data_IF_868807640087
#
_entry.id   IF_868807640087
#
_cell.length_a   1.000
_cell.length_b   1.000
_cell.length_c   1.000
_cell.angle_alpha   90.00
_cell.angle_beta   90.00
_cell.angle_gamma   90.00
#
_symmetry.space_group_name_H-M   'P 1'
#
loop_
_entity.id
_entity.type
_entity.pdbx_description
1 polymer ?
#
# COMPACT_ATOMS: atom_id res chain seq x y z
N UNK A 1 1.06 7.79 15.76
CA UNK A 1 0.47 7.68 14.52
C UNK A 1 1.44 6.23 14.39
N UNK A 2 0.63 5.30 13.79
CA UNK A 2 1.16 3.33 12.83
C UNK A 2 1.07 3.29 11.54
N UNK A 3 2.15 2.83 11.26
CA UNK A 3 2.28 2.91 9.73
C UNK A 3 2.83 1.40 10.01
N UNK A 4 2.17 0.35 8.09
CA UNK A 4 2.34 -0.67 8.18
C UNK A 4 1.29 -1.41 8.54
N UNK A 5 1.15 -2.64 8.43
CA UNK A 5 -0.17 -3.77 7.72
C UNK A 5 -1.24 -3.54 8.04
N UNK A 6 -1.89 -2.34 8.09
CA UNK A 6 -3.44 -1.72 7.67
C UNK A 6 -3.98 -2.16 6.15
N UNK A 7 -4.81 -3.12 6.22
CA UNK A 7 -5.27 -3.06 4.98
C UNK A 7 -6.57 -3.12 4.69
N UNK A 8 -7.50 -2.88 5.97
CA UNK A 8 -8.50 -2.66 5.79
C UNK A 8 -9.11 -1.83 6.78
N UNK A 9 -10.59 -1.26 6.09
CA UNK A 9 -11.20 -0.59 7.37
C UNK A 9 -11.33 -0.66 8.88
N UNK A 10 -12.27 -1.89 8.47
CA UNK A 10 -12.12 -2.59 10.33
C UNK A 10 -11.40 -2.43 10.96
N UNK A 11 -10.03 -3.07 10.34
CA UNK A 11 -8.78 -3.27 11.32
C UNK A 11 -8.29 -1.44 11.47
N UNK A 12 -8.49 -0.41 10.56
CA UNK A 12 -8.05 1.30 11.23
C UNK A 12 -8.88 1.52 11.63
N UNK A 13 -10.32 1.25 12.31
CA UNK A 13 -11.31 1.86 13.04
C UNK A 13 -10.97 1.04 14.18
N UNK A 14 -10.93 -0.20 14.25
CA UNK A 14 -10.98 -0.45 15.48
C UNK A 14 -9.53 -0.25 16.26
N UNK A 15 -8.09 0.11 15.23
CA UNK A 15 -6.95 0.75 16.14
C UNK A 15 -7.41 2.21 16.53
N UNK A 16 -7.66 2.88 16.02
CA UNK A 16 -8.70 4.25 16.57
C UNK A 16 -9.33 4.33 17.88
N UNK A 17 -10.19 3.52 17.64
CA UNK A 17 -11.22 3.24 19.05
C UNK A 17 -10.96 2.81 19.96
N UNK A 18 -10.12 1.67 20.00
CA UNK A 18 -9.37 1.10 20.72
C UNK A 18 -8.05 2.81 21.81
N UNK A 19 -7.94 3.22 20.93
CA UNK A 19 -6.72 3.83 21.76
C UNK A 19 -5.33 3.22 21.10
N UNK A 20 -5.05 2.61 20.41
CA UNK A 20 -3.86 1.95 20.19
C UNK A 20 -3.20 2.87 19.48
N UNK A 21 -3.94 3.68 18.34
CA UNK A 21 -2.76 5.46 17.64
C UNK A 21 -4.39 5.97 17.60
N UNK A 22 -3.37 7.78 17.44
CA UNK A 22 -4.22 8.72 17.10
C UNK A 22 -4.42 8.81 15.63
N UNK A 23 -3.38 7.95 14.73
CA UNK A 23 -2.99 8.45 13.33
C UNK A 23 -3.01 6.65 12.61
N UNK A 24 -3.58 6.73 11.50
CA UNK A 24 -2.65 5.59 10.79
C UNK A 24 -2.22 5.89 9.42
N UNK A 25 -1.08 6.03 9.06
CA UNK A 25 -0.33 5.89 8.23
C UNK A 25 -0.27 5.07 6.84
N UNK A 26 -0.51 5.33 6.04
CA UNK A 26 -0.69 4.86 4.74
C UNK A 26 0.51 5.06 3.70
N UNK A 27 1.38 3.80 3.47
CA UNK A 27 2.69 4.09 2.44
C UNK A 27 2.45 3.33 1.53
N UNK A 28 2.77 2.39 1.10
CA UNK A 28 3.05 1.34 -0.15
C UNK A 28 1.52 1.79 -1.06
N UNK A 29 0.56 1.53 -0.28
CA UNK A 29 -0.66 1.50 -1.25
C UNK A 29 -1.24 3.12 -1.93
N UNK A 30 -0.96 4.21 -0.91
CA UNK A 30 -0.84 5.35 -1.56
C UNK A 30 -0.25 5.64 -2.73
N UNK A 31 0.80 5.46 -2.45
CA UNK A 31 1.76 5.25 -3.75
C UNK A 31 1.32 4.93 -5.47
N UNK A 32 0.23 4.03 -5.11
CA UNK A 32 -0.30 3.37 -6.61
C UNK A 32 -1.58 3.54 -6.31
N UNK A 33 -2.04 4.15 -5.47
CA UNK A 33 -3.90 4.49 -5.33
C UNK A 33 -3.99 5.43 -4.61
N UNK A 34 -3.46 7.06 -5.11
CA UNK A 34 -3.47 8.14 -4.20
C UNK A 34 -4.87 8.57 -3.64
N UNK A 35 -6.33 8.18 -4.15
CA UNK A 35 -6.95 8.61 -4.17
C UNK A 35 -7.92 7.54 -3.20
N UNK A 36 -7.45 6.27 -2.62
CA UNK A 36 -7.34 5.22 -2.09
C UNK A 36 -8.77 5.51 -0.74
N UNK A 37 -7.83 6.25 0.19
CA UNK A 37 -8.66 6.98 1.51
C UNK A 37 -10.01 7.41 0.42
N UNK A 38 -10.63 8.13 -0.04
CA UNK A 38 -11.96 8.77 -0.65
C UNK A 38 -12.54 7.44 -1.18
N UNK A 39 -12.22 6.57 -2.59
CA UNK A 39 -12.48 5.31 -3.08
C UNK A 39 -13.08 4.32 -2.38
N UNK A 40 -12.43 4.16 -1.33
CA UNK A 40 -12.58 2.22 -0.59
C UNK A 40 -12.55 2.63 1.01
N UNK A 41 -11.69 3.45 1.22
CA UNK A 41 -11.49 3.29 2.88
C UNK A 41 -12.49 3.90 3.78
N UNK A 42 -12.55 5.16 2.95
CA UNK A 42 -13.79 6.11 4.03
C UNK A 42 -15.08 5.96 2.91
N UNK A 43 -15.03 5.34 1.81
CA UNK A 43 -16.13 5.90 1.19
C UNK A 43 -17.27 4.38 1.78
N UNK A 44 -18.48 5.72 2.26
CA UNK A 44 -19.65 4.90 3.00
C UNK A 44 -20.52 3.43 1.73
N UNK A 45 -20.39 3.80 0.74
CA UNK A 45 -21.09 3.37 -0.18
C UNK A 45 -20.19 1.59 -0.20
N UNK A 46 -18.86 1.58 0.04
CA UNK A 46 -18.42 0.18 0.11
C UNK A 46 -18.19 -0.42 1.12
N UNK A 47 -19.01 -1.75 1.50
CA UNK A 47 -19.28 -2.43 2.68
C UNK A 47 -18.10 -2.87 3.11
N UNK A 48 -18.03 -2.71 4.85
CA UNK A 48 -16.79 -3.18 5.32
C UNK A 48 -16.22 -4.51 4.94
N UNK A 49 -16.21 -5.36 4.82
CA UNK A 49 -15.86 -6.40 3.83
C UNK A 49 -15.47 -6.66 2.77
N UNK A 50 -15.33 -5.34 1.83
CA UNK A 50 -15.11 -5.00 0.66
C UNK A 50 -13.92 -3.75 0.84
N UNK A 51 -14.29 -3.13 1.45
CA UNK A 51 -13.13 -1.54 2.18
C UNK A 51 -11.68 -2.57 2.32
N UNK A 52 -10.87 -2.79 1.48
CA UNK A 52 -9.59 -3.61 1.55
C UNK A 52 -8.54 -3.10 0.48
N UNK A 53 -7.57 -2.89 0.60
CA UNK A 53 -6.48 -2.98 -0.43
C UNK A 53 -5.29 -4.29 -0.07
N UNK A 54 -5.11 -4.76 -0.77
CA UNK A 54 -3.88 -5.84 -1.30
C UNK A 54 -3.59 -5.43 -2.42
N UNK A 55 -2.00 -5.58 -2.52
CA UNK A 55 -1.15 -5.33 -3.41
C UNK A 55 -0.40 -6.68 -3.82
N UNK A 56 -0.17 -6.32 -5.62
CA UNK A 56 0.51 -7.88 -5.97
C UNK A 56 2.10 -7.61 -4.94
N UNK A 57 2.29 -9.12 -5.11
CA UNK A 57 3.88 -9.58 -4.03
C UNK A 57 5.14 -9.24 -5.70
N UNK A 58 5.63 -7.80 -5.66
CA UNK A 58 6.52 -7.41 -6.85
C UNK A 58 7.06 -9.06 -6.97
N UNK A 59 6.85 -9.69 -8.39
CA UNK A 59 7.80 -10.75 -9.07
C UNK A 59 9.26 -10.69 -9.20
N UNK A 60 9.98 -11.26 -8.56
CA UNK A 60 11.33 -10.98 -8.51
C UNK A 60 11.48 -12.41 -9.62
N UNK A 61 12.30 -12.14 -10.96
CA UNK A 61 12.84 -13.34 -11.52
C UNK A 61 13.32 -14.47 -10.72
N UNK A 62 13.19 -15.59 -11.14
CA UNK A 62 13.36 -17.05 -10.37
C UNK A 62 14.99 -16.36 -10.07
N UNK A 63 15.53 -16.24 -10.99
CA UNK A 63 17.16 -16.16 -11.08
C UNK A 63 17.78 -15.46 -9.44
N UNK A 64 17.02 -14.82 -9.03
CA UNK A 64 17.13 -13.51 -7.77
C UNK A 64 17.14 -14.45 -6.71
N UNK A 65 16.39 -15.72 -6.45
CA UNK A 65 16.45 -16.77 -5.62
C UNK A 65 17.84 -17.10 -5.49
N UNK A 66 18.45 -17.11 -6.03
CA UNK A 66 19.73 -18.29 -5.86
C UNK A 66 20.86 -17.06 -5.74
N UNK A 67 21.05 -15.72 -5.80
CA UNK A 67 21.98 -14.93 -5.32
C UNK A 67 22.15 -14.81 -4.19
N UNK A 68 22.98 -14.82 -3.14
CA UNK A 68 23.00 -15.00 -1.57
C UNK A 68 22.60 -13.07 -1.21
N UNK A 69 22.04 -12.24 -1.81
CA UNK A 69 21.92 -10.86 -1.93
C UNK A 69 20.03 -10.54 -1.60
N UNK A 70 19.92 -10.92 -0.28
CA UNK A 70 18.47 -10.29 0.25
C UNK A 70 17.81 -8.97 0.10
N UNK A 71 19.15 -8.15 0.17
CA UNK A 71 18.84 -6.65 -0.06
C UNK A 71 18.27 -6.32 -1.08
N UNK A 72 18.03 -7.11 -2.55
CA UNK A 72 17.82 -6.71 -3.58
C UNK A 72 16.30 -6.55 -3.70
N UNK A 73 15.35 -7.60 -3.02
CA UNK A 73 14.26 -7.60 -2.80
C UNK A 73 13.53 -6.54 -2.29
N UNK A 74 14.25 -6.00 -0.96
CA UNK A 74 13.80 -4.39 -0.66
C UNK A 74 13.90 -3.19 -1.05
N UNK A 75 14.92 -3.50 -1.66
CA UNK A 75 15.49 -2.37 -2.80
C UNK A 75 14.38 -1.85 -3.97
N UNK A 76 14.56 -3.24 -4.65
CA UNK A 76 13.22 -3.31 -5.92
C UNK A 76 11.96 -3.07 -5.44
N UNK A 77 11.52 -3.07 -4.21
CA UNK A 77 9.76 -2.45 -3.96
C UNK A 77 10.05 -1.41 -3.68
N UNK A 78 11.26 -0.57 -2.50
CA UNK A 78 11.21 0.86 -2.67
C UNK A 78 11.25 1.61 -4.05
N UNK A 79 12.07 1.59 -5.19
CA UNK A 79 12.38 1.48 -6.39
C UNK A 79 11.03 1.61 -7.40
N UNK A 80 9.82 0.09 -7.42
CA UNK A 80 9.00 0.31 -7.79
C UNK A 80 7.99 1.82 -6.95
N UNK A 81 7.78 1.64 -5.79
CA UNK A 81 6.79 2.58 -5.12
C UNK A 81 7.12 4.12 -5.18
N UNK A 82 8.60 4.18 -5.11
CA UNK A 82 9.36 5.65 -5.43
C UNK A 82 8.98 6.07 -6.99
N UNK A 83 9.22 5.61 -8.22
CA UNK A 83 8.91 5.75 -9.12
C UNK A 83 7.67 6.12 -9.57
N UNK A 84 6.37 5.49 -8.54
CA UNK A 84 4.70 6.04 -8.57
C UNK A 84 4.84 7.09 -7.95
N UNK A 85 5.27 7.25 -7.22
CA UNK A 85 5.32 8.73 -6.45
C UNK A 85 5.82 9.47 -7.69
N UNK A 86 7.20 9.78 -8.21
CA UNK A 86 7.58 10.32 -9.43
C UNK A 86 6.63 10.46 -10.87
N UNK A 87 6.14 9.69 -10.97
CA UNK A 87 4.96 9.52 -12.05
C UNK A 87 3.49 10.25 -11.73
N UNK A 88 3.20 10.17 -10.32
CA UNK A 88 2.34 11.58 -9.70
C UNK A 88 3.39 12.79 -9.60
N UNK A 89 4.05 12.89 -9.28
CA UNK A 89 5.36 14.42 -9.50
C UNK A 89 5.17 15.02 -10.71
N UNK A 90 5.17 14.07 -11.85
CA UNK A 90 5.23 14.26 -13.48
C UNK A 90 4.09 14.71 -14.10
N UNK A 91 2.83 14.55 -12.84
CA UNK A 91 1.16 14.39 -13.51
C UNK A 91 0.69 13.14 -14.04
N UNK A 92 1.68 12.33 -14.29
CA UNK A 92 1.49 11.08 -14.88
C UNK A 92 0.21 10.26 -13.89
N UNK A 93 -0.45 8.88 -14.33
CA UNK A 93 -1.27 8.43 -13.22
C UNK A 93 -0.18 6.69 -13.19
N UNK A 94 -0.15 7.02 -11.41
CA UNK A 94 0.39 5.69 -11.14
C UNK A 94 -0.20 4.39 -11.76
N UNK A 95 1.05 3.68 -11.96
CA UNK A 95 0.26 2.13 -11.87
C UNK A 95 -0.36 1.16 -11.15
N UNK A 96 -1.87 0.87 -11.42
CA UNK A 96 -2.74 -0.30 -10.46
C UNK A 96 -1.84 -1.41 -10.38
N UNK A 97 -1.06 -1.73 -8.76
CA UNK A 97 -0.86 -3.10 -8.58
C UNK A 97 -1.65 -3.55 -7.91
N UNK A 98 -3.20 -3.20 -7.39
CA UNK A 98 -3.74 -3.82 -6.56
C UNK A 98 -3.84 -5.88 -6.96
N UNK A 99 -4.17 -6.43 -6.44
CA UNK A 99 -4.26 -7.82 -6.24
C UNK A 99 -5.52 -8.69 -6.37
#
# INVERSE_FOLDING_TARGET
MVTGGFRTRVAMEAALASGACDLIGIGRPAAVLPHLPKEIILNEDVKDGDASVRLKPLVMPGWVKWAPITSLGAGKQSEYYGEQIQRIARGLRPVDSRA
#
